data_IF_848564195586
#
_entry.id   IF_848564195586
#
_cell.length_a   1.000
_cell.length_b   1.000
_cell.length_c   1.000
_cell.angle_alpha   90.00
_cell.angle_beta   90.00
_cell.angle_gamma   90.00
#
_symmetry.space_group_name_H-M   'P 1'
#
loop_
_entity.id
_entity.type
_entity.pdbx_description
1 polymer ?
#
# COMPACT_ATOMS: atom_id res chain seq x y z
N UNK A 1 7.89 -21.58 13.28
CA UNK A 1 6.48 -22.17 12.30
C UNK A 1 6.80 -21.78 11.10
N UNK A 2 6.39 -23.13 10.18
CA UNK A 2 6.76 -22.78 8.39
C UNK A 2 5.47 -21.79 7.87
N UNK A 3 5.85 -21.20 6.78
CA UNK A 3 4.86 -20.64 5.83
C UNK A 3 3.46 -21.74 5.79
N UNK A 4 3.66 -22.76 5.61
CA UNK A 4 2.28 -24.03 5.66
C UNK A 4 1.38 -23.71 6.40
N UNK A 5 2.45 -23.38 7.54
CA UNK A 5 1.37 -23.30 8.65
C UNK A 5 0.51 -22.39 9.05
N UNK A 6 1.28 -21.13 8.82
CA UNK A 6 0.62 -19.95 8.89
C UNK A 6 -0.71 -19.72 8.29
N UNK A 7 -0.48 -20.40 6.75
CA UNK A 7 -1.55 -20.69 5.61
C UNK A 7 -2.45 -21.48 6.19
N UNK A 8 -2.33 -22.43 6.56
CA UNK A 8 -3.35 -23.50 7.17
C UNK A 8 -4.15 -22.60 8.51
N UNK A 9 -3.46 -22.05 8.84
CA UNK A 9 -4.21 -21.90 10.21
C UNK A 9 -5.17 -20.53 10.04
N UNK A 10 -4.92 -19.42 8.92
CA UNK A 10 -5.77 -18.74 8.16
C UNK A 10 -6.95 -19.82 7.48
N UNK A 11 -7.03 -20.46 6.96
CA UNK A 11 -7.55 -21.12 6.20
C UNK A 11 -8.81 -21.83 7.51
N UNK A 12 -8.19 -22.41 8.06
CA UNK A 12 -9.32 -22.84 9.31
C UNK A 12 -10.34 -21.67 9.83
N UNK A 13 -9.45 -20.55 9.73
CA UNK A 13 -10.36 -19.49 10.69
C UNK A 13 -10.93 -18.64 9.78
N UNK A 14 -10.87 -19.26 8.33
CA UNK A 14 -11.92 -19.18 7.50
C UNK A 14 -13.29 -19.58 7.20
N UNK A 15 -12.75 -21.45 6.86
CA UNK A 15 -13.29 -22.41 7.47
C UNK A 15 -14.45 -22.12 8.89
N UNK A 16 -13.97 -21.47 9.58
CA UNK A 16 -14.90 -21.30 10.84
C UNK A 16 -15.63 -20.23 10.49
N UNK A 17 -15.19 -19.10 10.05
CA UNK A 17 -16.56 -17.81 9.52
C UNK A 17 -17.36 -18.49 8.82
N UNK A 18 -16.79 -19.16 7.83
CA UNK A 18 -17.99 -19.78 6.79
C UNK A 18 -19.27 -20.67 7.37
N UNK A 19 -18.36 -21.46 8.15
CA UNK A 19 -19.29 -22.21 9.29
C UNK A 19 -20.19 -21.78 9.92
N UNK A 20 -19.82 -20.47 11.02
CA UNK A 20 -20.66 -19.64 11.48
C UNK A 20 -21.09 -18.80 10.94
N UNK A 21 -21.12 -18.48 9.95
CA UNK A 21 -21.97 -17.53 8.92
C UNK A 21 -23.55 -18.31 8.65
N UNK A 22 -23.00 -19.54 8.23
CA UNK A 22 -24.04 -20.89 8.18
C UNK A 22 -24.69 -21.11 9.13
N UNK A 23 -24.06 -21.01 10.19
CA UNK A 23 -24.91 -21.94 11.50
C UNK A 23 -26.03 -20.34 12.13
N UNK A 24 -25.36 -19.14 11.94
CA UNK A 24 -26.61 -17.94 12.43
C UNK A 24 -27.46 -17.87 11.62
N UNK A 25 -27.03 -18.10 10.33
CA UNK A 25 -28.33 -18.04 9.21
C UNK A 25 -29.45 -18.75 9.77
N UNK A 26 -28.93 -20.24 10.23
CA UNK A 26 -30.14 -21.21 10.38
C UNK A 26 -30.92 -21.27 11.84
N UNK A 27 -29.87 -20.91 12.84
CA UNK A 27 -29.91 -21.27 14.01
C UNK A 27 -30.07 -20.08 14.77
N UNK A 28 -29.05 -18.68 14.50
CA UNK A 28 -29.45 -17.78 15.38
C UNK A 28 -31.00 -16.68 15.73
N UNK A 29 -31.90 -17.14 14.86
CA UNK A 29 -33.28 -16.93 14.45
C UNK A 29 -34.41 -17.41 16.03
N UNK A 30 -33.43 -17.93 17.09
CA UNK A 30 -34.02 -18.25 17.88
C UNK A 30 -33.38 -17.98 19.46
N UNK A 31 -33.88 -17.06 19.75
CA UNK A 31 -33.97 -16.35 21.27
C UNK A 31 -32.87 -15.24 21.32
N UNK A 32 -32.89 -14.22 22.35
CA UNK A 32 -31.70 -13.53 22.81
C UNK A 32 -30.46 -14.00 23.40
N UNK A 33 -30.85 -15.36 23.53
CA UNK A 33 -29.64 -15.67 24.15
C UNK A 33 -28.46 -16.56 23.13
N UNK A 34 -29.14 -17.02 22.20
CA UNK A 34 -28.31 -17.47 21.15
C UNK A 34 -27.55 -16.22 20.53
N UNK A 35 -28.17 -15.29 20.16
CA UNK A 35 -27.32 -14.13 19.80
C UNK A 35 -26.11 -13.18 19.94
N UNK A 36 -26.42 -13.57 21.60
CA UNK A 36 -25.33 -13.34 22.23
C UNK A 36 -24.12 -14.01 21.90
N UNK A 37 -24.36 -15.25 22.06
CA UNK A 37 -23.05 -16.27 21.42
C UNK A 37 -22.66 -16.25 20.42
N UNK A 38 -23.52 -16.26 19.03
CA UNK A 38 -23.26 -15.84 18.03
C UNK A 38 -21.96 -14.58 17.98
N UNK A 39 -22.58 -13.82 18.92
CA UNK A 39 -21.90 -11.98 18.89
C UNK A 39 -20.18 -12.51 19.76
N UNK A 40 -20.11 -13.35 20.63
CA UNK A 40 -19.13 -14.14 21.12
C UNK A 40 -18.64 -14.36 19.93
N UNK A 41 -18.73 -15.68 19.66
CA UNK A 41 -18.07 -16.45 18.86
C UNK A 41 -17.72 -15.14 17.54
N UNK A 42 -18.08 -14.65 16.87
CA UNK A 42 -17.62 -13.60 15.68
C UNK A 42 -16.29 -12.58 16.41
N UNK A 43 -16.62 -12.41 17.85
CA UNK A 43 -15.50 -11.23 18.50
C UNK A 43 -14.47 -12.18 18.57
N UNK A 44 -14.66 -13.31 19.26
CA UNK A 44 -13.43 -14.69 19.13
C UNK A 44 -12.45 -14.58 18.14
N UNK A 45 -13.26 -14.75 17.18
CA UNK A 45 -12.93 -15.29 15.89
C UNK A 45 -12.19 -14.43 15.01
N UNK A 46 -12.58 -12.97 15.05
CA UNK A 46 -12.01 -11.49 14.80
C UNK A 46 -11.21 -11.47 15.60
N UNK A 47 -10.87 -11.32 17.14
CA UNK A 47 -9.92 -11.78 17.28
C UNK A 47 -8.38 -12.37 17.49
N UNK A 48 -9.04 -13.51 17.02
CA UNK A 48 -7.79 -14.49 16.44
C UNK A 48 -7.38 -13.91 15.16
N UNK A 49 -8.42 -13.59 14.20
CA UNK A 49 -7.79 -13.53 13.12
C UNK A 49 -6.58 -11.72 12.99
N UNK A 50 -7.22 -11.38 14.09
CA UNK A 50 -5.59 -10.08 14.22
C UNK A 50 -4.52 -10.75 14.32
N UNK A 51 -4.57 -12.11 15.13
CA UNK A 51 -2.88 -12.25 15.08
C UNK A 51 -2.67 -13.07 13.61
N UNK A 52 -3.43 -13.52 12.99
CA UNK A 52 -3.18 -13.86 11.49
C UNK A 52 -2.44 -12.79 10.41
N UNK A 53 -3.38 -11.55 11.12
CA UNK A 53 -2.47 -10.56 10.43
C UNK A 53 -0.75 -10.13 10.41
N UNK A 54 -0.42 -10.59 11.86
CA UNK A 54 0.73 -10.38 12.06
C UNK A 54 1.62 -11.63 11.69
N UNK A 55 0.76 -12.86 10.93
CA UNK A 55 1.38 -14.20 10.61
C UNK A 55 1.67 -15.11 12.09
N UNK A 56 0.70 -14.69 13.16
CA UNK A 56 0.90 -15.34 14.23
C UNK A 56 2.17 -14.77 15.08
N UNK A 57 3.15 -13.60 14.95
CA UNK A 57 4.76 -13.76 14.92
C UNK A 57 5.22 -14.01 13.97
N UNK A 58 4.87 -14.84 13.14
CA UNK A 58 5.81 -15.28 12.22
C UNK A 58 6.26 -14.35 11.00
N UNK A 59 7.32 -13.20 11.28
CA UNK A 59 7.61 -12.44 10.50
C UNK A 59 8.78 -12.84 9.25
N UNK A 60 8.86 -12.30 8.35
CA UNK A 60 9.82 -12.64 7.15
C UNK A 60 11.42 -12.23 7.51
N UNK A 61 11.81 -11.26 7.92
CA UNK A 61 12.78 -10.90 8.20
C UNK A 61 13.15 -10.84 10.16
N UNK A 62 13.99 -11.44 10.38
CA UNK A 62 14.50 -11.79 11.43
C UNK A 62 14.61 -10.57 12.81
N UNK A 63 14.90 -9.52 11.72
CA UNK A 63 14.89 -7.75 12.66
C UNK A 63 13.18 -7.68 12.95
N UNK A 64 12.55 -8.49 12.59
CA UNK A 64 10.64 -8.46 13.64
C UNK A 64 10.05 -7.92 12.60
N UNK A 65 9.26 -7.03 12.75
CA UNK A 65 7.57 -5.85 12.90
C UNK A 65 8.23 -5.59 11.14
N UNK A 66 9.72 -4.95 10.76
CA UNK A 66 9.92 -3.70 9.71
C UNK A 66 10.14 -4.82 8.82
N UNK A 67 9.71 -4.61 7.31
CA UNK A 67 10.09 -4.83 6.16
C UNK A 67 11.26 -4.19 5.73
N UNK A 68 11.83 -3.77 5.77
CA UNK A 68 13.20 -3.72 4.97
C UNK A 68 13.37 -3.06 3.73
N UNK A 69 13.39 -4.41 3.21
CA UNK A 69 13.25 -4.45 1.65
C UNK A 69 11.73 -3.67 1.14
N UNK A 70 10.78 -3.46 1.75
CA UNK A 70 9.55 -2.64 1.27
C UNK A 70 10.34 -1.10 2.00
N UNK A 71 10.86 -0.83 2.54
CA UNK A 71 11.15 0.36 2.97
C UNK A 71 12.43 0.76 2.17
N UNK A 72 13.44 0.15 1.90
CA UNK A 72 14.38 0.24 0.81
C UNK A 72 13.74 1.15 -0.83
N UNK A 73 12.57 0.68 -1.19
CA UNK A 73 11.81 1.03 -2.24
C UNK A 73 10.70 2.38 -1.82
N UNK A 74 10.21 2.15 -1.06
CA UNK A 74 8.61 3.15 -0.99
C UNK A 74 9.17 4.41 0.65
N UNK A 75 10.15 3.77 1.73
CA UNK A 75 10.69 5.00 2.36
C UNK A 75 12.08 5.73 1.20
N UNK A 76 12.63 5.63 0.66
CA UNK A 76 13.79 6.08 -0.29
C UNK A 76 12.98 6.50 -1.20
N UNK A 77 12.30 5.96 -2.08
CA UNK A 77 11.34 6.13 -2.79
C UNK A 77 10.62 7.61 -2.91
N UNK A 78 9.59 7.58 -1.87
CA UNK A 78 8.89 8.85 -1.51
C UNK A 78 9.47 9.46 -1.24
N UNK A 79 10.56 9.42 -0.48
CA UNK A 79 11.34 10.94 0.15
C UNK A 79 12.46 11.47 -0.47
N UNK A 80 12.70 10.99 -1.97
CA UNK A 80 13.47 11.78 -2.63
C UNK A 80 13.39 11.45 -3.86
N UNK A 81 11.80 11.09 -3.86
CA UNK A 81 10.65 10.89 -5.38
C UNK A 81 11.40 12.31 -6.13
N UNK A 82 11.28 13.85 -5.81
CA UNK A 82 11.60 14.64 -6.61
C UNK A 82 13.30 14.54 -7.37
N UNK A 83 14.41 13.91 -6.73
CA UNK A 83 15.50 14.08 -7.10
C UNK A 83 15.80 12.42 -8.04
N UNK A 84 15.03 11.49 -7.92
CA UNK A 84 15.29 10.33 -8.18
C UNK A 84 14.89 10.04 -8.93
N UNK A 85 13.39 10.56 -9.53
CA UNK A 85 12.31 9.88 -10.44
C UNK A 85 11.80 8.85 -9.94
N UNK A 86 10.87 8.29 -11.10
CA UNK A 86 10.24 6.77 -10.58
C UNK A 86 11.60 6.43 -11.66
N UNK A 87 12.53 6.80 -12.06
CA UNK A 87 13.76 5.83 -12.83
C UNK A 87 15.14 5.73 -12.18
N UNK A 88 14.89 6.70 -11.71
CA UNK A 88 16.92 6.98 -11.10
C UNK A 88 17.12 6.09 -9.62
N UNK A 89 16.09 5.70 -8.88
CA UNK A 89 16.62 5.06 -7.24
C UNK A 89 17.51 3.67 -7.96
N UNK A 90 17.56 3.32 -8.45
CA UNK A 90 18.78 1.95 -8.77
C UNK A 90 20.09 2.94 -9.28
N UNK A 91 19.81 3.40 -10.20
CA UNK A 91 21.06 4.16 -10.04
C UNK A 91 21.58 4.42 -9.08
N UNK A 92 21.23 5.69 -8.62
CA UNK A 92 21.82 6.62 -7.14
C UNK A 92 22.21 5.58 -6.75
N UNK A 93 21.57 4.37 -6.29
CA UNK A 93 22.11 3.49 -5.68
C UNK A 93 23.40 2.62 -5.39
N UNK A 94 23.17 2.56 -7.07
CA UNK A 94 24.53 1.88 -7.74
C UNK A 94 25.56 2.78 -7.40
N UNK A 95 25.26 4.13 -7.37
CA UNK A 95 26.67 4.98 -7.64
C UNK A 95 27.03 5.11 -5.92
N UNK A 96 26.32 4.89 -4.94
CA UNK A 96 26.25 5.71 -3.60
C UNK A 96 27.31 4.17 -3.04
N UNK A 97 26.53 3.38 -3.39
CA UNK A 97 27.47 1.67 -2.89
C UNK A 97 28.81 1.67 -3.86
N UNK A 98 28.99 2.17 -5.04
CA UNK A 98 30.32 1.96 -5.60
C UNK A 98 31.21 3.11 -5.11
N UNK A 99 30.39 4.45 -4.59
CA UNK A 99 31.25 5.70 -4.11
C UNK A 99 31.91 4.99 -2.59
N UNK A 100 31.03 4.22 -1.69
CA UNK A 100 31.77 3.76 -0.53
C UNK A 100 32.47 2.64 -0.53
N UNK A 101 32.60 1.64 -1.53
CA UNK A 101 33.11 0.38 -1.66
C UNK A 101 33.29 -0.16 -3.09
N UNK A 102 34.18 0.77 -3.46
CA UNK A 102 34.33 0.39 -5.33
C UNK A 102 34.70 -0.74 -5.92
N UNK A 103 33.45 -1.13 -6.62
CA UNK A 103 34.10 -2.42 -7.11
C UNK A 103 33.13 -3.74 -6.87
N UNK A 104 32.35 -3.35 -5.58
CA UNK A 104 31.26 -4.05 -4.77
C UNK A 104 30.68 -5.05 -5.65
N UNK A 105 30.05 -4.11 -6.39
CA UNK A 105 28.65 -4.34 -7.67
C UNK A 105 28.46 -4.12 -8.90
N UNK A 106 29.79 -4.32 -9.24
CA UNK A 106 30.05 -3.57 -10.71
C UNK A 106 29.81 -5.16 -11.73
N UNK A 107 29.42 -5.85 -11.20
CA UNK A 107 29.09 -7.27 -12.26
C UNK A 107 27.33 -7.76 -11.92
N UNK A 108 27.00 -6.97 -11.12
CA UNK A 108 25.67 -7.26 -10.72
C UNK A 108 24.64 -6.88 -11.42
N UNK A 109 23.77 -7.69 -11.87
CA UNK A 109 21.87 -7.26 -12.82
C UNK A 109 21.32 -6.33 -11.66
N UNK A 110 21.01 -5.34 -12.75
CA UNK A 110 19.96 -3.98 -12.13
C UNK A 110 19.02 -4.07 -13.20
N UNK A 111 17.69 -3.78 -12.52
CA UNK A 111 16.88 -3.67 -13.52
C UNK A 111 16.30 -2.31 -13.88
N UNK A 112 16.19 -1.57 -15.16
CA UNK A 112 15.85 -0.66 -15.80
C UNK A 112 14.34 -0.31 -15.10
N UNK A 113 14.45 0.61 -13.94
CA UNK A 113 12.95 0.97 -13.76
C UNK A 113 11.55 1.71 -14.33
N UNK A 114 12.16 1.93 -15.79
CA UNK A 114 11.50 2.51 -16.83
C UNK A 114 10.51 1.31 -18.03
N UNK A 115 11.99 0.53 -18.37
CA UNK A 115 11.31 -0.88 -19.25
C UNK A 115 11.75 -1.93 -18.87
N UNK A 116 11.91 -2.09 -16.95
CA UNK A 116 11.96 -3.49 -16.79
C UNK A 116 13.20 -4.45 -16.95
N UNK A 117 13.75 -4.40 -17.89
CA UNK A 117 15.17 -4.70 -18.63
C UNK A 117 15.89 -4.86 -17.81
N UNK A 118 16.55 -6.10 -17.76
CA UNK A 118 17.93 -6.41 -16.69
C UNK A 118 19.41 -6.06 -17.71
N UNK A 119 20.05 -5.03 -16.63
CA UNK A 119 21.41 -4.43 -17.07
C UNK A 119 22.67 -4.37 -16.44
N UNK A 120 23.57 -4.39 -16.70
CA UNK A 120 24.70 -4.71 -15.62
C UNK A 120 25.05 -3.43 -15.26
N UNK A 121 25.13 -3.50 -13.54
CA UNK A 121 25.28 -2.27 -13.05
C UNK A 121 26.47 -1.28 -13.87
N UNK A 122 27.69 -1.51 -14.13
CA UNK A 122 28.50 -0.57 -14.97
C UNK A 122 27.97 0.06 -15.93
N UNK A 123 27.25 -0.17 -17.08
CA UNK A 123 26.47 0.36 -17.90
C UNK A 123 25.65 1.41 -17.42
N UNK A 124 25.46 1.90 -15.89
CA UNK A 124 25.25 2.96 -15.15
C UNK A 124 26.23 4.20 -15.18
N UNK A 125 27.04 3.74 -14.59
CA UNK A 125 28.36 4.67 -13.65
C UNK A 125 28.02 6.02 -15.01
N UNK A 126 28.47 5.47 -16.06
CA UNK A 126 28.59 7.13 -17.18
C UNK A 126 27.48 8.07 -16.95
N UNK A 127 26.50 7.54 -16.13
CA UNK A 127 25.21 8.70 -15.80
C UNK A 127 25.89 9.36 -14.64
N UNK A 128 26.59 8.72 -13.84
CA UNK A 128 26.72 9.67 -12.03
C UNK A 128 26.82 11.11 -12.22
N UNK A 129 27.61 11.97 -12.94
CA UNK A 129 27.16 13.32 -12.76
C UNK A 129 25.47 13.82 -13.27
N UNK A 130 25.41 12.54 -14.24
CA UNK A 130 23.98 13.29 -14.74
C UNK A 130 22.77 12.95 -13.28
N UNK A 131 22.88 11.89 -12.45
CA UNK A 131 22.26 11.67 -11.59
C UNK A 131 22.75 12.57 -10.20
N UNK A 132 23.92 12.93 -9.85
CA UNK A 132 23.93 13.31 -9.02
C UNK A 132 23.88 14.93 -9.31
N UNK A 133 23.35 15.50 -10.38
CA UNK A 133 23.50 17.02 -10.32
C UNK A 133 21.70 16.77 -10.25
N UNK A 134 20.84 16.14 -10.17
CA UNK A 134 19.69 16.32 -9.57
C UNK A 134 19.89 16.38 -8.39
N UNK A 135 20.60 16.46 -7.26
CA UNK A 135 20.66 16.06 -6.00
C UNK A 135 21.47 17.54 -5.85
N UNK A 136 20.68 18.52 -4.89
CA UNK A 136 21.44 19.29 -3.64
C UNK A 136 22.36 18.52 -2.61
N UNK A 137 24.15 18.97 -3.26
CA UNK A 137 25.13 18.07 -2.21
C UNK A 137 24.25 17.56 -0.84
N UNK A 138 23.94 18.52 -0.21
CA UNK A 138 23.36 17.98 1.45
C UNK A 138 22.59 17.04 1.06
N UNK A 139 21.70 17.05 -0.11
CA UNK A 139 20.31 15.87 -0.16
C UNK A 139 21.05 14.72 -1.13
N UNK A 140 22.23 14.94 -1.63
CA UNK A 140 22.94 13.57 -2.06
C UNK A 140 23.62 12.84 -0.78
N UNK A 141 23.97 13.74 0.01
CA UNK A 141 24.40 13.18 1.26
C UNK A 141 23.48 12.57 2.21
N UNK A 142 22.70 13.43 2.42
CA UNK A 142 21.57 12.27 3.34
C UNK A 142 21.02 11.12 2.64
N UNK A 143 20.76 10.94 0.94
CA UNK A 143 20.33 9.74 0.54
C UNK A 143 21.14 9.02 0.66
N UNK A 144 22.55 9.14 0.51
CA UNK A 144 23.93 7.85 0.69
C UNK A 144 23.45 7.76 1.93
N UNK A 145 23.23 8.41 3.29
CA UNK A 145 23.45 7.88 4.47
C UNK A 145 21.96 7.02 4.74
N UNK A 146 20.60 7.37 4.17
CA UNK A 146 19.43 6.37 3.85
C UNK A 146 19.93 4.73 3.32
N UNK A 147 20.21 5.11 2.41
CA UNK A 147 20.69 3.80 1.19
C UNK A 147 21.73 2.85 2.74
N UNK A 148 22.90 3.43 2.82
CA UNK A 148 24.05 2.73 4.13
C UNK A 148 23.71 2.15 5.05
N UNK A 149 22.23 3.00 5.94
CA UNK A 149 21.47 2.66 6.85
C UNK A 149 21.01 1.59 6.38
N UNK A 150 20.07 1.37 5.37
CA UNK A 150 19.11 0.18 4.82
C UNK A 150 20.05 -0.79 4.67
N UNK A 151 20.97 -0.75 3.81
CA UNK A 151 21.62 -1.57 3.05
C UNK A 151 22.44 -2.17 4.43
N UNK A 152 23.37 -1.60 5.30
CA UNK A 152 24.28 -1.93 6.13
C UNK A 152 23.62 -2.84 7.27
N UNK A 153 22.73 -1.97 8.08
CA UNK A 153 21.79 -2.31 9.49
C UNK A 153 21.01 -3.53 9.04
N UNK A 154 20.19 -3.56 8.17
CA UNK A 154 19.29 -4.49 7.83
C UNK A 154 19.92 -5.71 7.31
N UNK A 155 21.33 -5.01 6.06
CA UNK A 155 22.01 -6.83 6.28
C UNK A 155 20.93 -6.47 4.53
N UNK A 156 20.35 -6.18 3.68
CA UNK A 156 19.81 -6.22 2.42
C UNK A 156 20.66 -6.85 1.60
N UNK A 157 20.13 -7.92 1.07
CA UNK A 157 20.83 -8.38 0.14
C UNK A 157 20.51 -7.18 -1.35
N UNK A 158 21.83 -6.37 -1.51
CA UNK A 158 21.65 -5.23 -2.61
C UNK A 158 21.48 -6.10 -4.10
N UNK A 159 22.21 -6.91 -4.23
CA UNK A 159 22.49 -7.34 -5.24
C UNK A 159 21.08 -7.80 -5.93
N UNK A 160 20.11 -8.29 -5.24
CA UNK A 160 18.95 -8.87 -5.61
C UNK A 160 17.58 -7.96 -5.74
N UNK A 161 17.88 -6.85 -4.52
CA UNK A 161 17.18 -5.79 -4.69
C UNK A 161 17.07 -4.91 -5.88
N UNK A 162 18.08 -4.37 -6.13
CA UNK A 162 18.40 -3.84 -7.17
C UNK A 162 18.00 -4.25 -8.34
N UNK A 163 17.53 -5.74 -8.98
CA UNK A 163 16.34 -6.47 -9.74
C UNK A 163 15.09 -6.47 -9.22
N UNK A 164 14.54 -6.08 -8.33
CA UNK A 164 12.78 -5.55 -7.96
C UNK A 164 12.26 -4.79 -8.95
N UNK A 165 11.28 -4.11 -8.52
CA UNK A 165 10.48 -2.96 -9.26
C UNK A 165 10.53 -2.30 -8.96
N UNK A 166 11.45 -1.44 -8.52
CA UNK A 166 11.90 -0.28 -7.28
C UNK A 166 9.99 0.52 -6.94
N UNK A 167 10.28 1.44 -6.60
CA UNK A 167 8.79 2.39 -6.05
C UNK A 167 7.62 2.32 -6.33
N UNK A 168 6.81 1.52 -7.09
CA UNK A 168 5.40 1.22 -7.25
C UNK A 168 4.18 2.49 -6.48
N UNK A 169 5.04 3.13 -5.95
CA UNK A 169 3.45 3.97 -5.06
C UNK A 169 3.26 5.43 -6.37
N UNK A 170 2.05 5.77 -6.24
CA UNK A 170 1.62 6.54 -7.23
C UNK A 170 2.23 7.62 -6.97
N UNK A 171 2.30 9.40 -7.11
CA UNK A 171 2.36 10.61 -7.31
C UNK A 171 1.73 11.08 -5.77
N UNK A 172 0.21 10.58 -5.60
CA UNK A 172 -0.93 10.65 -4.39
C UNK A 172 0.17 10.17 -3.09
N UNK A 173 0.18 8.85 -3.50
CA UNK A 173 0.64 8.36 -2.75
C UNK A 173 1.94 8.63 -1.98
N UNK A 174 2.90 8.90 -2.75
CA UNK A 174 4.27 9.63 -2.36
C UNK A 174 4.31 10.62 -1.45
N UNK A 175 3.12 11.99 -2.00
CA UNK A 175 2.63 12.94 -1.61
C UNK A 175 2.35 12.69 0.10
N UNK A 176 1.99 11.58 0.20
CA UNK A 176 1.37 11.73 1.66
C UNK A 176 2.36 10.73 2.31
N UNK A 177 3.02 9.72 1.70
CA UNK A 177 4.26 8.88 2.30
C UNK A 177 5.34 10.09 2.86
N UNK A 178 5.84 11.03 1.92
CA UNK A 178 6.48 11.99 2.46
C UNK A 178 6.34 12.78 3.55
N UNK A 179 4.95 12.61 4.01
CA UNK A 179 5.10 13.50 5.35
C UNK A 179 5.59 12.77 6.28
N UNK A 180 5.74 11.36 6.75
CA UNK A 180 6.54 10.73 7.27
C UNK A 180 7.62 10.31 7.32
N UNK A 181 8.29 10.30 5.98
CA UNK A 181 9.36 10.00 5.19
C UNK A 181 10.61 11.71 5.12
N UNK A 182 10.05 12.39 4.14
CA UNK A 182 10.92 13.69 4.33
C UNK A 182 11.58 13.94 5.52
N UNK A 183 10.67 14.45 6.85
CA UNK A 183 11.40 14.97 7.70
C UNK A 183 12.69 14.28 8.48
N UNK A 184 12.28 13.06 8.65
CA UNK A 184 13.24 12.27 9.34
C UNK A 184 14.67 11.10 8.29
N UNK A 185 15.54 11.60 9.00
CA UNK A 185 16.90 10.04 8.67
C UNK A 185 16.10 8.68 8.70
N UNK A 186 16.57 7.78 7.70
CA UNK A 186 16.22 6.14 8.28
C UNK A 186 17.31 5.90 9.91
N UNK A 187 16.34 5.05 10.35
CA UNK A 187 16.31 4.72 11.23
C UNK A 187 15.78 3.62 11.86
N UNK A 188 16.39 2.73 13.25
CA UNK A 188 15.20 2.13 13.73
C UNK A 188 13.58 2.03 14.02
N UNK A 189 14.14 3.19 15.03
CA UNK A 189 13.03 3.70 15.54
C UNK A 189 11.90 4.66 14.58
N UNK A 190 12.54 5.36 13.54
CA UNK A 190 11.67 5.84 12.98
C UNK A 190 10.82 4.83 11.75
N UNK A 191 11.61 3.79 11.50
CA UNK A 191 11.19 2.67 10.45
C UNK A 191 10.23 1.97 11.32
N UNK A 192 10.02 1.26 12.66
CA UNK A 192 9.46 0.87 13.93
C UNK A 192 8.13 1.89 13.19
N UNK A 193 7.76 2.76 13.70
CA UNK A 193 6.98 3.93 14.07
C UNK A 193 6.17 4.07 12.69
N UNK A 194 7.39 4.36 11.58
CA UNK A 194 6.04 4.48 10.11
C UNK A 194 5.94 3.13 9.69
N UNK A 195 5.84 2.22 10.14
CA UNK A 195 5.43 1.11 9.83
C UNK A 195 4.04 -0.02 10.58
N UNK A 196 3.82 0.93 11.65
CA UNK A 196 2.42 1.11 12.12
C UNK A 196 1.05 1.85 11.88
N UNK A 197 1.72 3.16 11.06
CA UNK A 197 0.77 3.55 10.15
C UNK A 197 -0.49 2.58 9.14
N UNK A 198 -0.15 1.50 8.48
CA UNK A 198 -1.11 0.77 8.23
C UNK A 198 -2.00 0.35 9.20
N UNK A 199 -1.58 -0.13 10.59
CA UNK A 199 -1.91 -0.71 11.56
C UNK A 199 -3.16 0.54 12.11
N UNK A 200 -2.69 1.81 12.34
CA UNK A 200 -3.63 2.82 12.72
C UNK A 200 -4.72 2.74 11.93
N UNK A 201 -4.22 3.07 11.03
CA UNK A 201 -5.67 3.15 9.36
C UNK A 201 -6.65 1.92 9.66
N UNK A 202 -6.49 0.90 9.37
CA UNK A 202 -6.73 -0.52 9.46
C UNK A 202 -7.75 -0.29 10.71
N UNK A 203 -7.44 0.22 12.18
CA UNK A 203 -7.82 0.55 13.43
C UNK A 203 -9.16 1.31 13.24
N UNK A 204 -8.58 2.66 12.20
CA UNK A 204 -9.35 3.79 12.27
C UNK A 204 -10.93 3.24 11.59
N UNK A 205 -10.27 2.33 9.93
CA UNK A 205 -10.78 2.11 9.38
C UNK A 205 -12.36 0.92 9.71
N UNK A 206 -11.85 0.35 10.92
CA UNK A 206 -12.85 -0.68 11.30
C UNK A 206 -13.78 0.28 12.64
N UNK A 207 -13.48 1.00 13.50
CA UNK A 207 -14.23 2.12 13.97
C UNK A 207 -15.14 2.52 13.40
N UNK A 208 -15.17 2.97 12.09
CA UNK A 208 -15.66 3.57 11.03
C UNK A 208 -16.93 2.65 10.33
N UNK A 209 -16.07 1.02 10.07
CA UNK A 209 -17.58 0.05 9.65
C UNK A 209 -18.55 -0.37 10.84
N UNK A 210 -17.71 0.00 11.90
CA UNK A 210 -19.00 -0.43 13.10
C UNK A 210 -19.85 0.51 13.16
N UNK A 211 -19.35 1.75 13.18
CA UNK A 211 -20.46 3.49 13.30
C UNK A 211 -21.31 2.55 12.06
N UNK A 212 -21.24 2.54 10.73
CA UNK A 212 -21.54 2.27 9.69
C UNK A 212 -22.56 0.61 9.49
N UNK A 213 -21.96 -0.29 9.25
CA UNK A 213 -22.72 -1.67 9.65
C UNK A 213 -22.90 -2.21 11.07
N UNK A 214 -22.87 -1.76 11.92
CA UNK A 214 -22.59 -2.20 13.28
C UNK A 214 -21.38 -3.17 13.26
N UNK A 215 -21.30 -4.07 15.06
CA UNK A 215 -20.41 -4.24 15.46
C UNK A 215 -20.51 -5.80 14.56
N UNK A 216 -21.13 -6.72 14.33
CA UNK A 216 -21.17 -7.48 13.87
C UNK A 216 -20.36 -7.49 12.36
N UNK A 217 -20.81 -6.26 11.61
CA UNK A 217 -20.25 -6.26 10.37
C UNK A 217 -18.97 -5.96 10.59
N UNK A 218 -18.52 -5.12 11.34
CA UNK A 218 -17.29 -5.21 12.10
C UNK A 218 -16.04 -5.75 12.11
N UNK A 219 -16.81 -7.25 12.82
CA UNK A 219 -16.32 -8.45 13.12
C UNK A 219 -15.96 -9.50 11.80
N UNK A 220 -17.21 -9.39 11.24
CA UNK A 220 -16.92 -9.90 9.72
C UNK A 220 -16.00 -9.58 9.13
N UNK A 221 -16.03 -7.95 8.45
CA UNK A 221 -14.94 -7.57 7.69
C UNK A 221 -13.81 -7.57 8.27
N UNK A 222 -13.32 -7.43 9.44
CA UNK A 222 -12.08 -7.55 9.91
C UNK A 222 -11.93 -8.94 9.44
N UNK A 223 -12.55 -10.13 10.24
CA UNK A 223 -12.09 -11.35 9.94
C UNK A 223 -11.66 -11.73 8.36
N UNK A 224 -12.29 -11.53 7.43
CA UNK A 224 -11.93 -11.51 6.07
C UNK A 224 -10.73 -10.75 5.61
N UNK A 225 -10.08 -9.22 6.13
CA UNK A 225 -8.83 -8.24 5.98
C UNK A 225 -8.41 -8.79 6.41
N UNK A 226 -8.27 -9.47 7.63
CA UNK A 226 -6.85 -10.01 7.85
C UNK A 226 -5.93 -11.09 8.17
N UNK A 227 -7.17 -12.21 7.28
CA UNK A 227 -6.95 -13.50 6.88
C UNK A 227 -6.70 -13.50 5.52
N UNK A 228 -5.96 -12.78 4.64
CA UNK A 228 -5.63 -12.49 3.31
C UNK A 228 -4.46 -12.78 3.09
N UNK A 229 -4.46 -13.97 2.19
CA UNK A 229 -3.45 -14.75 1.61
C UNK A 229 -2.05 -13.97 1.93
N UNK A 230 -0.54 -14.22 2.53
CA UNK A 230 0.45 -13.49 1.90
C UNK A 230 0.28 -11.61 2.37
N UNK A 231 -0.47 -11.19 3.30
CA UNK A 231 -0.30 -10.33 3.28
C UNK A 231 0.91 -9.91 4.01
N UNK A 232 0.97 -10.00 4.77
CA UNK A 232 1.87 -9.32 5.94
C UNK A 232 3.37 -10.27 5.15
N UNK A 233 3.55 -11.30 4.56
CA UNK A 233 4.82 -11.99 4.24
C UNK A 233 5.19 -10.80 2.86
N UNK A 234 4.65 -10.08 2.00
CA UNK A 234 4.44 -9.12 1.08
C UNK A 234 4.79 -6.98 1.78
N UNK A 235 3.42 -7.43 2.30
CA UNK A 235 2.85 -5.48 2.90
C UNK A 235 2.85 -4.96 4.52
N UNK A 236 3.29 -6.07 5.23
CA UNK A 236 3.43 -5.86 6.64
C UNK A 236 4.62 -5.45 6.97
N UNK A 237 4.62 -4.44 7.79
CA UNK A 237 5.89 -3.81 8.16
C UNK A 237 6.48 -2.82 7.30
N UNK A 238 5.71 -2.02 6.45
CA UNK A 238 5.72 -1.43 5.33
C UNK A 238 5.25 0.26 5.50
N UNK A 239 5.29 1.00 4.82
CA UNK A 239 4.67 2.40 4.68
C UNK A 239 3.16 2.76 3.88
N UNK A 240 2.32 2.69 4.66
CA UNK A 240 0.90 3.10 3.38
C UNK A 240 0.53 2.09 2.60
N UNK A 241 1.04 0.54 2.74
CA UNK A 241 0.06 -0.01 1.79
C UNK A 241 -1.15 -0.58 1.83
N UNK A 242 -2.34 -0.02 2.49
CA UNK A 242 -2.89 -0.28 3.22
C UNK A 242 -3.90 0.72 2.94
N UNK A 243 -3.32 1.78 2.45
CA UNK A 243 -3.98 3.31 2.20
C UNK A 243 -5.39 3.27 1.73
N UNK A 244 -4.72 2.80 0.62
CA UNK A 244 -6.22 2.36 -0.50
C UNK A 244 -7.31 1.87 0.01
N UNK A 245 -7.19 0.29 0.61
CA UNK A 245 -7.89 -0.27 1.45
C UNK A 245 -8.88 0.30 2.61
N UNK A 246 -8.26 1.30 3.31
CA UNK A 246 -8.15 2.62 4.53
C UNK A 246 -9.30 3.51 4.06
N UNK A 247 -8.91 3.70 2.70
CA UNK A 247 -9.81 4.80 1.73
C UNK A 247 -11.25 4.07 0.94
N UNK A 248 -10.80 3.28 0.52
CA UNK A 248 -12.55 2.26 -0.11
C UNK A 248 -13.08 2.03 1.24
N UNK A 249 -12.42 1.70 2.29
CA UNK A 249 -13.33 1.71 3.82
C UNK A 249 -13.74 2.49 4.28
N UNK A 250 -13.24 3.47 4.18
CA UNK A 250 -14.48 5.18 4.57
C UNK A 250 -15.38 5.34 3.74
N UNK A 251 -14.71 5.24 2.33
CA UNK A 251 -15.86 5.90 1.31
C UNK A 251 -16.91 5.11 1.22
N UNK A 252 -16.44 3.55 1.15
CA UNK A 252 -18.01 2.81 1.50
C UNK A 252 -18.99 2.87 3.11
N UNK A 253 -18.06 3.36 3.98
CA UNK A 253 -18.54 3.58 5.47
C UNK A 253 -19.61 5.27 5.20
N UNK A 254 -18.62 5.51 4.84
CA UNK A 254 -19.42 7.61 4.55
C UNK A 254 -20.25 7.10 3.55
N UNK A 255 -20.57 6.85 2.47
CA UNK A 255 -21.54 6.23 1.79
C UNK A 255 -23.18 5.94 2.28
N UNK A 256 -23.02 5.03 3.25
CA UNK A 256 -24.00 4.18 4.09
C UNK A 256 -24.50 4.64 5.24
N UNK A 257 -23.15 6.11 5.80
CA UNK A 257 -23.92 6.73 6.78
C UNK A 257 -24.73 8.12 5.82
N UNK A 258 -24.48 8.29 4.78
CA UNK A 258 -25.37 9.68 3.70
C UNK A 258 -24.64 10.47 3.94
N UNK A 259 -22.91 10.52 4.18
CA UNK A 259 -21.98 11.60 4.42
C UNK A 259 -21.34 11.66 2.62
N UNK A 260 -22.18 11.74 1.40
CA UNK A 260 -21.82 11.84 0.13
C UNK A 260 -20.46 12.10 -0.18
N UNK A 261 -19.91 13.80 0.11
CA UNK A 261 -19.23 14.91 -0.15
C UNK A 261 -17.68 13.94 0.54
N UNK A 262 -18.25 13.67 2.07
CA UNK A 262 -16.50 12.65 2.56
C UNK A 262 -16.38 11.54 1.53
N UNK A 263 -17.31 10.56 1.47
CA UNK A 263 -17.19 9.56 0.82
C UNK A 263 -17.14 9.76 -0.40
N UNK A 264 -17.19 10.58 -1.46
CA UNK A 264 -16.25 10.71 -2.84
C UNK A 264 -15.52 10.93 -2.66
N UNK A 265 -14.70 12.23 -1.43
CA UNK A 265 -13.26 12.27 -1.03
C UNK A 265 -12.22 11.60 -1.31
N UNK A 266 -12.61 10.35 -0.28
CA UNK A 266 -11.82 9.21 -0.02
C UNK A 266 -12.09 8.44 -1.27
N UNK A 267 -13.08 7.99 -1.76
CA UNK A 267 -12.84 7.36 -3.32
C UNK A 267 -12.15 7.50 -3.80
N UNK A 268 -12.14 9.01 -4.35
CA UNK A 268 -10.91 9.88 -4.80
C UNK A 268 -9.17 9.49 -4.26
N UNK A 269 -9.00 9.73 -3.25
CA UNK A 269 -7.88 9.41 -2.80
C UNK A 269 -7.21 7.93 -2.79
N UNK A 270 -8.42 6.61 -3.15
CA UNK A 270 -8.04 5.31 -3.02
C UNK A 270 -7.69 5.39 -4.99
N UNK A 271 -8.83 5.88 -5.46
CA UNK A 271 -8.03 6.13 -7.04
C UNK A 271 -6.74 6.75 -7.30
N UNK A 272 -6.34 7.94 -6.71
CA UNK A 272 -5.25 8.70 -7.04
C UNK A 272 -4.25 7.68 -6.38
N UNK A 273 -4.07 6.97 -5.45
CA UNK A 273 -3.02 6.65 -4.60
C UNK A 273 -3.17 4.98 -5.54
N UNK A 274 -4.05 4.22 -6.11
CA UNK A 274 -3.75 2.51 -6.76
C UNK A 274 -5.30 2.44 -7.72
N UNK A 275 -4.74 3.01 -8.77
CA UNK A 275 -5.82 3.08 -10.09
C UNK A 275 -7.02 2.15 -9.95
N UNK A 276 -6.54 0.63 -10.11
CA UNK A 276 -7.49 -0.13 -10.02
C UNK A 276 -8.67 0.11 -8.89
N UNK A 277 -8.88 0.90 -7.99
CA UNK A 277 -9.76 1.11 -7.25
C UNK A 277 -10.84 2.46 -8.42
N UNK A 278 -10.76 2.80 -9.44
CA UNK A 278 -11.35 3.26 -10.27
C UNK A 278 -12.50 2.41 -10.77
N UNK A 279 -12.60 0.95 -10.59
CA UNK A 279 -13.82 -0.17 -10.84
C UNK A 279 -14.59 -0.08 -9.70
N UNK A 280 -14.20 0.29 -8.51
CA UNK A 280 -15.49 0.79 -7.29
C UNK A 280 -16.04 2.25 -8.08
N UNK A 281 -15.54 2.85 -8.59
CA UNK A 281 -16.18 4.00 -9.57
C UNK A 281 -17.55 3.84 -10.37
N UNK A 282 -17.04 2.83 -11.21
CA UNK A 282 -17.64 2.25 -12.37
C UNK A 282 -18.81 1.75 -11.86
N UNK A 283 -18.66 1.03 -10.93
CA UNK A 283 -19.35 -0.10 -10.21
C UNK A 283 -20.70 1.26 -9.24
N UNK A 284 -19.88 1.94 -8.70
CA UNK A 284 -21.69 2.88 -8.52
C UNK A 284 -21.68 3.73 -9.16
N UNK A 285 -21.33 4.08 -10.05
CA UNK A 285 -21.39 4.82 -11.40
C UNK A 285 -22.74 4.12 -11.89
N UNK A 286 -22.93 3.06 -12.24
CA UNK A 286 -23.68 1.85 -12.63
C UNK A 286 -24.71 1.67 -11.87
N UNK A 287 -24.71 1.72 -10.87
CA UNK A 287 -26.02 1.84 -9.38
C UNK A 287 -26.52 3.03 -9.32
N UNK A 288 -26.26 4.04 -9.65
CA UNK A 288 -26.74 5.44 -9.43
C UNK A 288 -27.26 5.98 -10.40
N UNK A 289 -26.76 5.51 -12.46
CA UNK A 289 -27.71 5.76 -12.98
C UNK A 289 -29.15 4.41 -13.02
N UNK A 290 -28.46 3.48 -12.49
CA UNK A 290 -30.21 2.15 -12.79
C UNK A 290 -30.69 2.78 -11.78
N UNK A 291 -30.46 3.29 -10.38
CA UNK A 291 -31.60 4.38 -9.04
C UNK A 291 -31.83 5.30 -9.62
N UNK A 292 -31.27 6.40 -10.59
CA UNK A 292 -32.13 7.17 -11.60
C UNK A 292 -32.74 6.99 -12.67
N UNK A 293 -32.97 6.26 -13.21
CA UNK A 293 -33.55 5.54 -14.05
C UNK A 293 -35.16 4.80 -13.91
N UNK A 294 -34.54 3.83 -12.96
CA UNK A 294 -35.85 3.67 -12.07
C UNK A 294 -36.55 4.38 -11.33
N UNK A 295 -36.18 5.22 -10.46
CA UNK A 295 -36.75 5.94 -10.24
C UNK A 295 -37.05 7.31 -11.07
N UNK A 296 -36.89 7.58 -12.42
CA UNK A 296 -36.95 8.73 -12.93
C UNK A 296 -36.84 10.15 -12.42
N UNK A 297 -35.56 10.22 -11.54
CA UNK A 297 -35.03 11.47 -10.71
C UNK A 297 -33.87 11.43 -10.33
N UNK A 298 -33.00 12.23 -10.99
CA UNK A 298 -31.84 12.37 -10.56
C UNK A 298 -31.83 12.52 -8.67
N UNK A 299 -31.08 11.48 -8.00
CA UNK A 299 -30.05 12.41 -6.96
C UNK A 299 -29.48 13.09 -6.34
N UNK A 300 -30.30 14.11 -6.17
CA UNK A 300 -28.96 15.18 -5.39
C UNK A 300 -27.55 14.65 -4.72
N UNK A 301 -28.18 13.92 -4.17
CA UNK A 301 -26.69 13.01 -2.92
C UNK A 301 -25.74 12.37 -4.03
N UNK A 302 -25.89 11.86 -5.11
CA UNK A 302 -25.43 10.68 -5.99
C UNK A 302 -24.54 12.02 -6.52
N UNK A 303 -25.42 13.16 -6.98
CA UNK A 303 -24.39 14.11 -7.94
C UNK A 303 -23.35 14.79 -6.81
N UNK A 304 -23.41 14.88 -5.74
CA UNK A 304 -22.99 15.46 -4.52
C UNK A 304 -21.53 14.37 -4.42
N UNK A 305 -22.07 13.56 -4.23
CA UNK A 305 -20.77 12.19 -4.29
C UNK A 305 -19.83 12.40 -5.46
N UNK A 306 -20.27 12.44 -6.52
CA UNK A 306 -19.72 12.29 -7.78
C UNK A 306 -18.75 13.51 -8.09
N UNK A 307 -19.56 14.58 -8.02
CA UNK A 307 -18.79 16.44 -7.82
C UNK A 307 -17.79 16.30 -6.89
N UNK A 308 -17.87 15.46 -5.47
CA UNK A 308 -17.21 15.65 -4.35
C UNK A 308 -15.70 14.90 -5.03
N UNK A 309 -16.19 13.98 -5.92
CA UNK A 309 -15.18 12.79 -5.99
C UNK A 309 -13.97 13.37 -6.96
N UNK A 310 -14.88 13.92 -8.20
CA UNK A 310 -14.00 14.22 -9.03
C UNK A 310 -13.33 15.82 -8.72
N UNK A 311 -13.66 16.94 -7.86
CA UNK A 311 -13.24 18.05 -7.45
C UNK A 311 -12.04 17.22 -6.11
N UNK A 312 -12.08 16.60 -5.64
CA UNK A 312 -11.09 15.94 -4.22
C UNK A 312 -9.62 15.26 -5.40
N UNK A 313 -10.57 14.19 -6.50
CA UNK A 313 -9.36 13.69 -7.31
C UNK A 313 -8.62 15.13 -8.14
N UNK A 314 -9.02 15.78 -9.15
CA UNK A 314 -8.20 16.91 -9.21
C UNK A 314 -7.23 17.84 -8.12
N UNK A 315 -7.77 18.01 -7.08
CA UNK A 315 -7.08 18.39 -5.93
C UNK A 315 -5.90 17.50 -5.88
N UNK A 316 -5.69 16.54 -5.71
CA UNK A 316 -5.15 15.24 -4.85
C UNK A 316 -3.89 15.53 -6.50
N UNK A 317 -4.03 15.10 -7.71
CA UNK A 317 -3.46 15.13 -9.02
C UNK A 317 -2.10 16.63 -9.00
N UNK A 318 -3.26 17.66 -8.83
CA UNK A 318 -2.37 19.30 -8.96
C UNK A 318 -1.83 19.55 -7.43
N UNK A 319 -1.73 18.99 -6.58
CA UNK A 319 -1.37 18.29 -5.46
C UNK A 319 0.07 18.03 -4.88
N UNK A 320 -0.12 17.04 -5.67
CA UNK A 320 0.82 15.58 -5.81
C UNK A 320 1.94 16.12 -7.13
N UNK A 321 1.30 16.88 -8.01
CA UNK A 321 2.29 17.39 -8.82
C UNK A 321 3.36 18.44 -8.53
N UNK A 322 2.35 19.53 -7.86
CA UNK A 322 3.16 20.81 -7.32
C UNK A 322 4.18 20.50 -6.25
N UNK A 323 3.75 19.44 -5.49
CA UNK A 323 4.80 19.14 -4.33
C UNK A 323 5.76 18.10 -4.59
N UNK A 324 6.14 17.53 -5.83
CA UNK A 324 7.17 16.95 -6.28
C UNK A 324 7.53 17.00 -7.65
N UNK A 325 7.93 18.44 -8.25
CA UNK A 325 8.26 18.76 -9.35
C UNK A 325 8.05 18.99 -10.23
N UNK A 326 6.52 18.89 -10.77
CA UNK A 326 5.67 19.15 -11.57
C UNK A 326 4.90 18.00 -12.49
N UNK A 327 4.22 18.46 -12.73
CA UNK A 327 3.14 17.56 -13.68
C UNK A 327 3.43 16.18 -14.77
N UNK A 328 4.47 16.50 -14.97
CA UNK A 328 5.17 15.69 -15.49
C UNK A 328 5.44 14.02 -14.83
N UNK A 329 5.24 14.67 -13.06
CA UNK A 329 5.77 12.80 -12.13
C UNK A 329 4.25 12.15 -12.72
N UNK A 330 3.14 12.65 -13.42
CA UNK A 330 2.12 11.57 -13.25
C UNK A 330 2.58 10.85 -14.56
N UNK A 331 3.18 11.81 -15.57
CA UNK A 331 3.24 11.20 -16.82
C UNK A 331 3.67 9.88 -17.01
N UNK A 332 5.30 10.32 -16.33
CA UNK A 332 6.58 9.28 -15.64
C UNK A 332 5.89 8.07 -15.22
N UNK A 333 4.70 8.29 -14.16
CA UNK A 333 4.36 7.02 -13.25
C UNK A 333 3.46 6.40 -14.22
N UNK A 334 2.43 7.19 -15.16
CA UNK A 334 1.50 6.38 -16.26
C UNK A 334 2.25 5.57 -17.14
N UNK A 335 3.94 6.01 -17.70
CA UNK A 335 5.03 5.35 -18.41
C UNK A 335 5.15 4.15 -17.58
N UNK A 336 5.52 4.19 -16.59
CA UNK A 336 6.00 3.33 -15.74
C UNK A 336 5.02 2.09 -15.53
N UNK A 337 3.80 2.31 -15.29
CA UNK A 337 2.92 1.46 -15.19
C UNK A 337 2.16 0.20 -16.37
N UNK A 338 2.38 1.61 -17.35
CA UNK A 338 2.68 1.01 -18.80
C UNK A 338 3.54 0.07 -19.58
N UNK A 339 4.65 -0.11 -18.96
CA UNK A 339 5.73 -1.14 -18.85
C UNK A 339 6.03 -1.92 -18.29
N UNK A 340 5.09 -1.67 -17.21
CA UNK A 340 5.06 -3.19 -16.41
C UNK A 340 3.70 -3.70 -16.72
N UNK A 341 2.48 -3.39 -17.36
CA UNK A 341 1.84 -4.47 -17.91
C UNK A 341 2.09 -5.19 -19.27
N UNK A 342 3.01 -4.40 -19.86
CA UNK A 342 4.09 -4.99 -21.06
C UNK A 342 5.11 -6.19 -20.85
N UNK A 343 5.27 -6.37 -19.20
CA UNK A 343 6.26 -7.24 -18.97
C UNK A 343 5.94 -8.24 -19.32
N UNK A 344 6.22 -9.55 -19.60
CA UNK A 344 6.39 -10.54 -19.22
C UNK A 344 6.59 -11.41 -17.95
N UNK A 345 5.83 -11.65 -17.30
CA UNK A 345 5.55 -12.17 -15.45
C UNK A 345 7.10 -12.83 -15.32
N UNK A 346 7.62 -12.78 -14.21
CA UNK A 346 8.56 -13.22 -14.00
C UNK A 346 8.94 -14.59 -14.38
N UNK A 347 9.96 -14.85 -14.97
CA UNK A 347 10.67 -15.28 -14.96
C UNK A 347 10.84 -16.44 -13.80
N UNK A 348 9.22 -17.73 -13.35
CA UNK A 348 9.41 -18.09 -12.12
C UNK A 348 10.51 -19.06 -11.82
N UNK A 349 11.73 -19.03 -11.96
CA UNK A 349 12.81 -19.72 -11.88
C UNK A 349 13.88 -19.59 -10.78
N UNK A 350 12.50 -19.38 -9.10
CA UNK A 350 13.82 -19.40 -8.00
C UNK A 350 12.89 -20.17 -7.08
#
# INVERSE_FOLDING_TARGET
>A
MNPSTVTLLRLVLLGALTALLLASYFFERSGRRRGQWFTASFTLLALASVAGYFNFGQFRYDDGFVNPWEHFHFFLGSKYLPEVGYDGLYVATLITIEDRYPGAIVDTEVRDLMNFNMNTAVLYFDQREAIKARFTPERWQEFDRDVHFLSVYYRLPMAVILQDHGNTGSPAWAMAARIFTAPFAAGPTVLDAISFLDSILMLVMFGTVWRAFGYRGMCIALIIAMLTPRGYLFLGGSILRLDWLFALGMAMSFLKLKRYKTSGAFLAWAIASKPFCALFAIALGFKFLWAAWKGRKIIRDHIAFVVSSIVALVLIVFLSSVTLGGFGIWTNYGQRITANLSEGHYNDNH
#
